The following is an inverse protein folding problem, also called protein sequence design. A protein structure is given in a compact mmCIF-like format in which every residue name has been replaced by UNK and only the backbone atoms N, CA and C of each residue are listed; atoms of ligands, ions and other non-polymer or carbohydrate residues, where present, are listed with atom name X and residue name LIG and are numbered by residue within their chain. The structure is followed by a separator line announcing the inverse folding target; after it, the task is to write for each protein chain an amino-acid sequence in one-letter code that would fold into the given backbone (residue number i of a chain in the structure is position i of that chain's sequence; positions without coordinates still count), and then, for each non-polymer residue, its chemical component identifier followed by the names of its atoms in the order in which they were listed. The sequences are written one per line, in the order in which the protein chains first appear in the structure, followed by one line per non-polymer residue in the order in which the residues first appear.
data_IF_034325806793
#
_entry.id   IF_034325806793
#
_cell.length_a   1.000
_cell.length_b   1.000
_cell.length_c   1.000
_cell.angle_alpha   90.00
_cell.angle_beta   90.00
_cell.angle_gamma   90.00
#
_symmetry.space_group_name_H-M   'P 1'
#
loop_
_entity.id
_entity.type
_entity.pdbx_description
1 polymer ?
#
# COMPACT_ATOMS: atom_id res chain seq x y z
N UNK A 1 8.67 -7.43 -5.83
CA UNK A 1 7.85 -7.80 -7.46
C UNK A 1 7.13 -6.72 -7.53
N UNK A 2 6.84 -5.81 -8.16
CA UNK A 2 5.73 -4.86 -8.64
C UNK A 2 4.61 -5.71 -9.85
N UNK A 3 3.59 -5.87 -8.81
CA UNK A 3 2.43 -6.42 -10.02
C UNK A 3 1.99 -5.24 -10.28
N UNK A 4 1.73 -4.90 -11.61
CA UNK A 4 1.22 -3.92 -12.23
C UNK A 4 0.39 -4.33 -13.12
N UNK A 5 -0.72 -4.81 -12.36
CA UNK A 5 -2.15 -4.80 -12.70
C UNK A 5 -2.59 -3.41 -11.97
N UNK A 6 -3.56 -2.99 -13.08
CA UNK A 6 -3.78 -1.46 -13.07
C UNK A 6 -5.46 -1.92 -12.77
N UNK A 7 -6.31 -1.73 -11.47
CA UNK A 7 -7.76 -1.50 -11.53
C UNK A 7 -7.89 -0.40 -11.82
N UNK A 8 -9.16 0.15 -12.49
CA UNK A 8 -10.17 0.58 -12.78
C UNK A 8 -11.42 1.00 -12.07
N UNK A 9 -11.85 1.88 -10.92
CA UNK A 9 -12.98 2.01 -10.09
C UNK A 9 -13.33 3.33 -10.33
N UNK A 10 -14.58 4.12 -10.52
CA UNK A 10 -15.34 4.86 -10.70
C UNK A 10 -14.03 6.08 -11.02
N UNK A 11 -13.31 5.92 -12.15
CA UNK A 11 -12.52 6.83 -12.72
C UNK A 11 -10.99 7.01 -11.46
N UNK A 12 -10.86 6.42 -10.74
CA UNK A 12 -9.87 6.39 -10.29
C UNK A 12 -9.03 5.01 -10.47
N UNK A 13 -8.07 4.80 -10.64
CA UNK A 13 -6.97 4.02 -10.87
C UNK A 13 -6.09 3.61 -9.67
N UNK A 14 -5.31 2.49 -9.80
CA UNK A 14 -4.77 1.47 -8.38
C UNK A 14 -4.34 1.00 -9.23
N UNK A 15 -2.77 0.68 -8.51
CA UNK A 15 -1.67 -0.49 -8.58
C UNK A 15 -0.88 -0.69 -7.23
N UNK A 16 -1.06 -2.07 -6.86
CA UNK A 16 -0.54 -2.65 -5.76
C UNK A 16 1.51 -3.08 -6.00
N UNK A 17 2.25 -2.52 -5.12
CA UNK A 17 3.34 -2.39 -5.22
C UNK A 17 3.70 -3.53 -3.86
N UNK A 18 4.57 -4.61 -3.83
CA UNK A 18 4.89 -5.43 -3.30
C UNK A 18 6.82 -5.77 -3.11
N UNK A 19 7.49 -5.52 -1.80
CA UNK A 19 8.70 -5.45 -1.18
C UNK A 19 8.94 -6.43 -0.11
N UNK A 20 10.07 -7.21 -0.25
CA UNK A 20 10.45 -7.77 1.21
C UNK A 20 10.68 -6.84 2.14
N UNK A 21 10.73 -6.90 3.12
CA UNK A 21 11.43 -5.89 3.98
C UNK A 21 12.12 -6.46 5.50
N UNK A 22 13.17 -6.42 6.10
CA UNK A 22 13.26 -6.76 7.67
C UNK A 22 13.94 -5.61 8.64
N UNK A 23 13.09 -4.56 7.74
CA UNK A 23 13.72 -3.72 8.72
C UNK A 23 12.97 -2.20 8.45
N UNK A 24 12.49 -0.96 9.06
CA UNK A 24 12.39 -0.14 9.15
C UNK A 24 12.86 0.84 7.98
N UNK A 25 14.61 0.47 7.59
CA UNK A 25 15.04 1.13 6.29
C UNK A 25 14.74 1.13 5.05
N UNK A 26 14.47 -0.76 5.15
CA UNK A 26 14.03 -1.47 4.09
C UNK A 26 12.75 -0.64 3.72
N UNK A 27 11.85 -0.66 4.39
CA UNK A 27 10.83 -0.03 4.16
C UNK A 27 10.75 1.61 3.55
N UNK A 28 11.64 2.45 3.87
CA UNK A 28 11.67 3.79 3.84
C UNK A 28 12.51 3.79 2.17
N UNK A 29 13.53 2.63 1.91
CA UNK A 29 14.08 2.21 0.66
C UNK A 29 13.35 2.31 -0.61
N UNK A 30 12.06 0.78 -0.14
CA UNK A 30 11.51 0.43 -0.95
C UNK A 30 10.07 1.78 -1.33
N UNK A 31 9.45 2.63 -0.42
CA UNK A 31 9.13 3.66 -0.58
C UNK A 31 9.69 4.37 -1.54
N UNK A 32 10.82 4.74 -1.42
CA UNK A 32 11.75 5.62 -2.32
C UNK A 32 12.34 4.92 -3.83
N UNK A 33 12.19 3.70 -3.69
CA UNK A 33 12.74 3.52 -5.44
C UNK A 33 11.26 3.25 -6.27
N UNK A 34 9.94 3.37 -5.28
CA UNK A 34 9.05 3.18 -5.69
C UNK A 34 8.61 4.05 -6.29
N UNK A 35 8.82 5.27 -5.43
CA UNK A 35 8.80 7.25 -6.23
C UNK A 35 9.43 7.67 -7.00
N UNK A 36 10.28 6.30 -7.27
CA UNK A 36 11.54 7.20 -8.35
C UNK A 36 11.10 6.81 -9.55
N UNK A 37 9.94 6.35 -9.92
CA UNK A 37 8.97 6.18 -11.29
C UNK A 37 8.32 7.31 -10.79
N UNK A 38 7.88 8.27 -11.74
CA UNK A 38 7.70 9.83 -12.11
C UNK A 38 6.01 9.70 -11.76
N UNK A 39 5.42 7.74 -12.57
CA UNK A 39 4.08 7.96 -12.01
C UNK A 39 3.38 7.55 -10.73
N UNK A 40 4.37 6.98 -9.88
CA UNK A 40 4.17 6.70 -8.18
C UNK A 40 4.47 8.00 -7.58
N UNK A 41 5.51 8.87 -7.97
CA UNK A 41 5.43 10.11 -7.34
C UNK A 41 4.64 10.82 -7.57
N UNK A 42 4.07 11.02 -8.52
CA UNK A 42 2.67 12.07 -8.83
C UNK A 42 1.47 11.32 -8.65
N UNK A 43 1.42 10.03 -7.98
CA UNK A 43 0.04 9.26 -7.46
C UNK A 43 -0.94 10.36 -6.73
N UNK A 44 -1.76 10.28 -6.52
CA UNK A 44 -2.64 10.90 -5.53
C UNK A 44 -2.53 10.61 -4.06
N UNK A 45 -2.20 9.30 -3.98
CA UNK A 45 -2.07 8.68 -2.57
C UNK A 45 -0.98 7.08 -2.86
N UNK A 46 -0.17 7.12 -1.85
CA UNK A 46 0.55 5.99 -2.14
C UNK A 46 0.48 5.07 -0.75
N UNK A 47 -0.82 4.35 -0.34
CA UNK A 47 -1.22 4.22 1.37
C UNK A 47 -0.47 2.64 1.13
N UNK A 48 0.55 2.37 2.40
CA UNK A 48 0.86 0.86 2.85
C UNK A 48 0.82 -0.08 3.94
N UNK A 49 0.90 -0.94 4.13
CA UNK A 49 1.41 -1.68 5.48
C UNK A 49 2.86 -2.49 5.36
N UNK A 50 3.12 -2.87 6.27
CA UNK A 50 4.12 -3.62 6.62
C UNK A 50 4.33 -4.41 7.90
N UNK A 51 4.74 -5.42 7.37
CA UNK A 51 4.88 -6.66 8.80
C UNK A 51 6.16 -7.30 8.55
N UNK A 52 6.87 -7.35 9.77
CA UNK A 52 8.01 -8.18 10.17
C UNK A 52 8.33 -8.74 11.31
N UNK A 53 8.97 -9.86 10.95
CA UNK A 53 8.88 -10.98 11.88
C UNK A 53 10.31 -10.41 12.26
N UNK A 54 10.80 -10.64 13.97
CA UNK A 54 12.31 -10.47 14.72
C UNK A 54 12.19 -10.94 15.61
N UNK A 55 12.86 -12.06 16.45
CA UNK A 55 13.52 -12.65 17.15
C UNK A 55 12.01 -13.51 17.75
N UNK A 56 10.52 -13.80 16.69
CA UNK A 56 9.78 -14.76 17.33
C UNK A 56 8.41 -13.79 17.53
N UNK A 57 8.53 -12.29 17.66
CA UNK A 57 7.98 -11.30 17.89
C UNK A 57 7.50 -10.96 16.05
N UNK A 58 5.97 -10.25 15.99
CA UNK A 58 6.25 -9.49 14.59
C UNK A 58 5.74 -8.16 14.36
N UNK A 59 6.62 -6.91 14.04
CA UNK A 59 6.32 -6.01 13.99
C UNK A 59 5.52 -5.19 13.16
N UNK A 60 4.28 -4.73 13.34
CA UNK A 60 3.60 -3.80 12.12
C UNK A 60 3.45 -2.45 12.19
N UNK A 61 3.35 -1.63 10.74
CA UNK A 61 3.11 -0.41 10.74
C UNK A 61 2.41 -0.05 9.21
N UNK A 62 2.08 1.11 9.29
CA UNK A 62 1.21 1.26 8.11
C UNK A 62 1.06 2.72 7.88
N UNK A 63 0.58 3.43 6.86
CA UNK A 63 0.31 4.80 6.89
C UNK A 63 -0.91 5.16 5.50
N UNK A 64 -1.89 5.52 5.55
CA UNK A 64 -2.78 5.56 4.68
C UNK A 64 -2.58 7.15 3.90
N UNK A 65 -1.57 7.94 3.68
CA UNK A 65 -0.96 8.75 2.19
C UNK A 65 -2.17 9.98 2.00
N UNK A 66 -2.81 10.02 3.07
CA UNK A 66 -3.77 11.10 2.68
C UNK A 66 -5.59 10.31 2.47
N UNK A 67 -5.30 9.21 2.40
CA UNK A 67 -6.41 8.61 2.14
C UNK A 67 -7.24 7.88 3.64
N UNK A 68 -8.25 7.36 3.86
CA UNK A 68 -8.59 7.21 5.51
C UNK A 68 -9.29 5.72 5.64
N UNK A 69 -8.27 4.85 6.32
CA UNK A 69 -8.21 3.63 6.85
C UNK A 69 -7.30 2.85 5.88
N UNK A 70 -7.09 3.09 4.56
CA UNK A 70 -6.59 2.44 3.49
C UNK A 70 -5.38 1.84 3.75
N UNK A 71 -4.38 2.11 4.49
CA UNK A 71 -3.14 1.04 5.44
C UNK A 71 -3.90 0.27 6.55
N UNK A 72 -5.31 0.77 7.51
CA UNK A 72 -5.40 -0.71 8.01
C UNK A 72 -6.13 -1.75 7.22
N UNK A 73 -6.69 -1.28 6.19
CA UNK A 73 -7.44 -2.65 5.34
C UNK A 73 -6.22 -3.48 4.49
N UNK A 74 -5.48 -2.60 4.38
CA UNK A 74 -4.05 -3.50 4.22
C UNK A 74 -3.44 -4.34 5.16
N UNK A 75 -2.86 -3.93 5.78
CA UNK A 75 -2.65 -4.36 7.09
C UNK A 75 -3.59 -5.91 7.16
N UNK A 76 -4.82 -5.34 7.31
CA UNK A 76 -5.90 -6.61 8.02
C UNK A 76 -5.87 -7.88 7.38
N UNK A 77 -5.72 -7.20 5.78
CA UNK A 77 -5.61 -8.23 4.71
C UNK A 77 -4.18 -9.28 4.49
N UNK A 78 -3.22 -8.25 5.34
CA UNK A 78 -1.72 -9.47 5.07
C UNK A 78 -1.76 -10.21 6.33
N UNK A 79 -2.56 -9.59 7.68
CA UNK A 79 -2.77 -10.68 8.90
C UNK A 79 -3.26 -11.54 8.67
N UNK A 80 -4.78 -11.12 8.10
CA UNK A 80 -5.28 -12.94 7.39
C UNK A 80 -5.18 -13.80 6.31
N UNK A 81 -4.00 -13.25 5.80
CA UNK A 81 -3.12 -14.07 4.97
C UNK A 81 -2.18 -14.32 5.15
N UNK A 82 -1.91 -14.23 6.41
CA UNK A 82 -0.30 -14.51 7.34
C UNK A 82 0.56 -14.03 6.25
N UNK A 83 0.82 -12.95 5.58
CA UNK A 83 2.02 -12.56 4.97
C UNK A 83 3.22 -11.46 6.22
N UNK A 84 4.19 -12.17 6.17
CA UNK A 84 5.33 -11.01 6.69
C UNK A 84 6.33 -10.93 6.49
N UNK A 85 7.33 -10.12 6.69
CA UNK A 85 8.57 -9.91 6.11
C UNK A 85 8.59 -9.38 4.58
N UNK A 86 7.65 -7.78 4.94
CA UNK A 86 6.86 -7.89 3.63
C UNK A 86 6.33 -6.36 4.04
N UNK A 87 6.50 -5.08 2.66
CA UNK A 87 5.14 -4.21 2.75
C UNK A 87 4.61 -4.03 1.33
N UNK A 88 3.46 -4.30 1.10
CA UNK A 88 2.77 -3.43 0.30
C UNK A 88 2.23 -2.15 0.71
N UNK A 89 2.25 -2.09 -0.61
CA UNK A 89 1.89 -0.52 -0.87
C UNK A 89 0.75 -0.37 -2.06
N UNK A 90 -0.40 0.48 -1.72
CA UNK A 90 -1.59 0.58 -3.00
C UNK A 90 -1.55 1.72 -3.14
N UNK A 91 -1.06 2.33 -4.46
CA UNK A 91 -1.16 3.24 -5.04
C UNK A 91 -2.63 4.06 -5.98
N UNK A 92 -2.76 4.92 -5.46
CA UNK A 92 -4.02 5.57 -6.09
C UNK A 92 -3.90 6.87 -6.88
N UNK A 93 -4.42 6.57 -8.54
CA UNK A 93 -4.66 8.11 -9.04
C UNK A 93 -5.45 8.39 -9.19
N UNK A 94 -6.46 9.53 -8.68
CA UNK A 94 -7.51 10.32 -8.05
C UNK A 94 -8.36 10.42 -10.12
N UNK A 95 -8.90 9.93 -10.51
CA UNK A 95 -9.84 10.77 -11.59
C UNK A 95 -10.97 11.22 -11.75
N UNK A 96 -11.05 11.91 -10.74
CA UNK A 96 -11.91 13.53 -10.37
C UNK A 96 -13.69 12.66 -9.54
N UNK A 97 -13.77 11.45 -9.34
CA UNK A 97 -15.13 11.25 -8.69
C UNK A 97 -14.55 10.95 -6.99
N UNK A 98 -14.74 11.93 -6.32
CA UNK A 98 -14.55 11.54 -4.86
C UNK A 98 -15.74 10.81 -4.12
N UNK A 99 -14.51 9.54 -3.84
CA UNK A 99 -15.71 8.07 -3.64
C UNK A 99 -15.99 8.48 -2.14
N UNK A 100 -15.93 9.06 -1.23
CA UNK A 100 -15.64 9.51 0.74
C UNK A 100 -15.75 8.38 1.03
N UNK A 101 -16.69 7.75 1.83
CA UNK A 101 -17.20 6.65 2.54
C UNK A 101 -17.27 5.05 1.82
N UNK A 102 -17.44 4.78 -0.07
CA UNK A 102 -18.23 4.11 -0.62
C UNK A 102 -16.98 3.32 -1.06
N UNK A 103 -15.80 3.98 -0.89
CA UNK A 103 -14.23 3.61 -1.48
C UNK A 103 -14.32 1.68 -1.41
N UNK A 104 -14.32 1.15 -0.47
CA UNK A 104 -14.18 0.34 -0.18
C UNK A 104 -15.71 -1.11 -0.04
N UNK A 105 -16.69 -0.66 -0.31
CA UNK A 105 -18.40 -1.14 -0.37
C UNK A 105 -18.20 -2.52 -0.65
N UNK A 106 -17.16 -2.58 -1.86
CA UNK A 106 -17.58 -4.10 -2.91
C UNK A 106 -16.10 -4.41 -2.91
N UNK A 107 -14.79 -4.59 -2.05
CA UNK A 107 -13.32 -5.35 -1.32
C UNK A 107 -13.88 -6.07 -0.04
#
# INVERSE_FOLDING_TARGET
MLFENIIEDRGSRYSVSMGRVTNREDIENFLKQLKSKKKYAKATHNSWAARISHEGAIYETKKDDGEVGAGMVILRIMQKENVTDCIICVTRWFGGIKLMNDRFKHL
#
